data_IF_812965040315
#
_entry.id   IF_812965040315
#
_cell.length_a   1.000
_cell.length_b   1.000
_cell.length_c   1.000
_cell.angle_alpha   90.00
_cell.angle_beta   90.00
_cell.angle_gamma   90.00
#
_symmetry.space_group_name_H-M   'P 1'
#
loop_
_entity.id
_entity.type
_entity.pdbx_description
1 polymer ?
#
# COMPACT_ATOMS: atom_id res chain seq x y z
N UNK A 1 -1.98 46.62 -46.78
CA UNK A 1 -1.81 47.63 -45.42
C UNK A 1 -2.54 46.43 -44.70
N UNK A 2 -2.63 45.15 -44.99
CA UNK A 2 -4.09 44.64 -43.88
C UNK A 2 -3.54 43.08 -43.80
N UNK A 3 -2.96 42.50 -44.69
CA UNK A 3 -2.08 41.19 -45.01
C UNK A 3 -1.15 41.07 -43.90
N UNK A 4 -0.71 42.17 -43.56
CA UNK A 4 1.20 41.91 -42.85
C UNK A 4 0.41 41.91 -41.19
N UNK A 5 -0.73 41.40 -40.83
CA UNK A 5 -1.21 41.83 -39.52
C UNK A 5 -1.64 40.45 -39.28
N UNK A 6 -1.50 39.43 -40.14
CA UNK A 6 -1.96 37.86 -40.24
C UNK A 6 -1.06 37.16 -40.13
N UNK A 7 0.30 37.25 -40.68
CA UNK A 7 1.23 36.79 -40.16
C UNK A 7 1.81 37.02 -39.20
N UNK A 8 2.02 38.26 -38.55
CA UNK A 8 2.32 38.48 -37.30
C UNK A 8 1.81 37.38 -35.96
N UNK A 9 0.67 37.14 -35.87
CA UNK A 9 -0.46 36.20 -35.25
C UNK A 9 0.25 34.97 -35.28
N UNK A 10 0.19 34.53 -36.40
CA UNK A 10 0.74 32.91 -36.66
C UNK A 10 1.77 32.29 -35.91
N UNK A 11 3.46 33.32 -36.23
CA UNK A 11 4.67 33.12 -35.66
C UNK A 11 4.59 32.79 -34.29
N UNK A 12 3.46 33.33 -33.08
CA UNK A 12 3.70 33.43 -31.36
C UNK A 12 3.17 31.72 -31.24
N UNK A 13 2.60 31.45 -31.94
CA UNK A 13 1.68 29.69 -31.56
C UNK A 13 2.90 28.61 -31.89
N UNK A 14 3.58 28.76 -32.64
CA UNK A 14 4.21 27.57 -33.04
C UNK A 14 6.11 27.54 -32.00
N UNK A 15 6.49 28.76 -30.99
CA UNK A 15 7.18 28.83 -30.35
C UNK A 15 6.93 27.75 -28.93
N UNK A 16 5.90 27.75 -28.85
CA UNK A 16 5.75 27.00 -27.42
C UNK A 16 6.11 25.60 -27.29
N UNK A 17 5.53 25.07 -28.59
CA UNK A 17 5.51 23.61 -28.73
C UNK A 17 6.94 22.83 -28.15
N UNK A 18 8.29 23.79 -28.08
CA UNK A 18 9.44 22.96 -27.64
C UNK A 18 9.83 23.24 -26.12
N UNK A 19 8.79 24.05 -25.70
CA UNK A 19 9.22 23.83 -24.03
C UNK A 19 9.12 23.04 -23.45
N UNK A 20 8.13 22.17 -23.75
CA UNK A 20 9.04 20.49 -23.09
C UNK A 20 9.57 19.63 -23.71
N UNK A 21 10.96 20.31 -23.07
CA UNK A 21 12.09 19.76 -22.63
C UNK A 21 11.84 18.86 -21.40
N UNK A 22 12.05 17.26 -22.72
CA UNK A 22 12.06 15.96 -21.48
C UNK A 22 13.57 16.57 -20.68
N UNK A 23 13.13 17.00 -19.72
CA UNK A 23 14.63 16.40 -19.00
C UNK A 23 14.43 14.92 -18.81
N UNK A 24 15.35 14.55 -19.44
CA UNK A 24 16.14 13.33 -19.25
C UNK A 24 16.37 12.86 -17.61
N UNK A 25 15.62 11.67 -17.18
CA UNK A 25 15.78 11.41 -15.72
C UNK A 25 16.92 11.33 -15.86
N UNK A 26 18.07 12.20 -14.85
CA UNK A 26 19.40 11.51 -14.93
C UNK A 26 19.57 10.03 -14.25
N UNK A 27 20.40 9.58 -14.76
CA UNK A 27 20.62 8.20 -14.31
C UNK A 27 20.75 8.21 -13.21
N UNK A 28 19.97 7.69 -12.67
CA UNK A 28 20.23 7.28 -10.78
C UNK A 28 21.20 6.14 -10.81
N UNK A 29 22.19 6.56 -10.69
CA UNK A 29 23.51 5.95 -10.09
C UNK A 29 22.96 5.35 -8.82
N UNK A 30 22.73 3.99 -8.52
CA UNK A 30 22.45 3.35 -7.05
C UNK A 30 22.61 4.07 -5.93
N UNK A 31 22.43 4.81 -5.44
CA UNK A 31 22.58 5.60 -3.77
C UNK A 31 22.04 4.22 -3.34
N UNK A 32 23.07 3.66 -2.26
CA UNK A 32 22.55 3.20 -1.33
C UNK A 32 21.34 3.57 -0.69
N UNK A 33 19.84 2.65 -0.34
CA UNK A 33 19.08 3.45 0.10
C UNK A 33 19.16 3.66 1.71
N UNK A 34 18.80 5.10 2.10
CA UNK A 34 19.04 5.45 3.20
C UNK A 34 17.41 5.96 3.17
N UNK A 35 16.12 4.76 2.99
CA UNK A 35 14.98 5.45 3.37
C UNK A 35 14.64 4.05 4.09
N UNK A 36 13.38 4.43 4.90
CA UNK A 36 12.75 2.94 5.70
C UNK A 36 12.72 2.25 3.84
N UNK A 37 13.18 1.29 4.17
CA UNK A 37 13.09 -0.03 3.28
C UNK A 37 11.30 -0.19 2.85
N UNK A 38 11.27 -0.28 1.57
CA UNK A 38 10.03 -0.66 1.17
C UNK A 38 9.34 -1.83 1.50
N UNK A 39 8.23 -2.38 2.27
CA UNK A 39 7.78 -3.59 2.38
C UNK A 39 7.33 -4.51 1.39
N UNK A 40 7.52 -5.25 1.15
CA UNK A 40 7.75 -6.02 -0.18
C UNK A 40 7.17 -7.72 0.92
N UNK A 41 7.03 -8.76 0.09
CA UNK A 41 6.65 -9.88 0.16
C UNK A 41 7.96 -10.67 0.64
N UNK A 42 9.28 -10.25 -0.27
CA UNK A 42 10.45 -10.48 0.75
C UNK A 42 10.78 -10.42 2.15
N UNK A 43 10.33 -9.04 2.28
CA UNK A 43 10.65 -8.26 3.77
C UNK A 43 9.43 -7.85 4.73
N UNK A 44 8.12 -8.18 4.58
CA UNK A 44 7.27 -8.42 4.88
C UNK A 44 7.46 -9.37 7.18
N UNK A 45 7.07 -7.98 7.79
CA UNK A 45 7.18 -8.33 9.17
C UNK A 45 5.73 -7.85 10.09
N UNK A 46 5.18 -8.32 11.24
CA UNK A 46 4.16 -7.90 12.23
C UNK A 46 4.86 -6.35 12.28
N UNK A 47 6.09 -6.16 12.81
CA UNK A 47 6.67 -4.70 13.23
C UNK A 47 6.07 -3.90 12.00
N UNK A 48 6.58 -4.06 10.81
CA UNK A 48 6.16 -3.20 9.84
C UNK A 48 5.43 -3.31 8.40
N UNK A 49 4.17 -4.16 8.99
CA UNK A 49 3.05 -3.96 8.19
C UNK A 49 1.76 -4.98 9.05
N UNK A 50 2.04 -6.67 9.37
CA UNK A 50 1.08 -6.88 9.71
C UNK A 50 0.09 -6.76 11.21
N UNK A 51 0.99 -6.09 12.18
CA UNK A 51 0.49 -5.35 13.17
C UNK A 51 -0.32 -4.04 12.88
N UNK A 52 0.19 -3.26 11.87
CA UNK A 52 -0.51 -2.10 11.55
C UNK A 52 -1.64 -2.23 10.67
N UNK A 53 -1.97 -2.91 9.64
CA UNK A 53 -3.09 -3.94 9.27
C UNK A 53 -4.14 -4.62 10.22
N UNK A 54 -3.92 -4.99 10.64
CA UNK A 54 -4.97 -5.32 11.96
C UNK A 54 -5.19 -4.35 13.04
N UNK A 55 -4.66 -3.84 13.48
CA UNK A 55 -4.74 -2.56 13.77
C UNK A 55 -5.87 -1.75 13.55
N UNK A 56 -5.84 -1.26 12.30
CA UNK A 56 -5.87 -0.29 11.32
C UNK A 56 -7.88 -1.64 10.59
N UNK A 57 -7.74 -2.08 10.35
CA UNK A 57 -8.88 -3.21 9.72
C UNK A 57 -9.66 -3.79 10.71
N UNK A 58 -8.85 -4.23 11.72
CA UNK A 58 -9.90 -5.25 12.54
C UNK A 58 -10.08 -5.12 13.82
N UNK A 59 -9.66 -4.00 14.29
CA UNK A 59 -9.11 -3.59 15.80
C UNK A 59 -10.99 -2.96 16.18
N UNK A 60 -10.84 -2.73 15.18
CA UNK A 60 -12.91 -1.78 15.70
C UNK A 60 -13.61 -2.65 16.31
N UNK A 61 -13.70 -4.03 15.73
CA UNK A 61 -14.50 -5.31 16.03
C UNK A 61 -14.00 -6.07 16.93
N UNK A 62 -12.33 -6.05 16.82
CA UNK A 62 -11.83 -7.69 17.88
C UNK A 62 -11.07 -6.88 18.91
N UNK A 63 -10.86 -5.52 18.43
CA UNK A 63 -9.90 -5.04 19.91
C UNK A 63 -10.41 -5.12 21.32
N UNK A 64 -9.71 -4.51 22.43
CA UNK A 64 -10.13 -4.88 23.80
C UNK A 64 -11.80 -4.34 23.64
N UNK A 65 -11.83 -2.90 23.17
CA UNK A 65 -13.23 -2.28 23.24
C UNK A 65 -13.99 -2.61 21.92
N UNK A 66 -13.60 -4.01 21.34
CA UNK A 66 -14.64 -4.40 20.19
C UNK A 66 -15.74 -5.08 20.35
N UNK A 67 -16.43 -5.00 19.77
CA UNK A 67 -18.19 -5.24 19.98
C UNK A 67 -17.85 -7.11 20.04
N UNK A 68 -17.01 -7.28 19.42
CA UNK A 68 -16.47 -9.09 18.91
C UNK A 68 -15.44 -9.78 19.10
N UNK A 69 -15.13 -8.95 20.55
CA UNK A 69 -13.67 -9.51 21.20
C UNK A 69 -14.76 -10.80 21.80
N UNK A 70 -15.11 -11.23 21.77
CA UNK A 70 -15.61 -12.61 22.68
C UNK A 70 -15.37 -13.44 21.21
N UNK A 71 -15.47 -13.43 20.52
CA UNK A 71 -15.61 -14.02 19.32
C UNK A 71 -13.82 -14.51 19.04
N UNK A 72 -13.17 -13.45 19.15
CA UNK A 72 -11.48 -13.05 18.86
C UNK A 72 -11.33 -12.22 19.36
N UNK A 73 -10.48 -11.58 20.34
CA UNK A 73 -9.73 -10.59 20.54
C UNK A 73 -8.28 -10.28 20.35
N UNK A 74 -8.32 -9.54 19.36
CA UNK A 74 -6.66 -9.05 18.83
C UNK A 74 -6.24 -8.15 20.11
N UNK A 75 -5.18 -8.22 20.60
CA UNK A 75 -4.45 -8.21 21.52
C UNK A 75 -2.83 -8.15 21.16
N UNK A 76 -2.52 -8.54 19.67
CA UNK A 76 -1.11 -8.28 19.52
C UNK A 76 -0.74 -9.72 18.59
N UNK A 77 0.56 -9.67 18.73
CA UNK A 77 1.21 -10.71 17.75
C UNK A 77 0.17 -12.16 17.92
N UNK A 78 0.79 -12.42 19.07
CA UNK A 78 0.27 -14.00 19.94
C UNK A 78 -0.90 -14.23 19.74
N UNK A 79 -2.19 -13.15 19.63
CA UNK A 79 -3.46 -13.47 19.10
C UNK A 79 -3.74 -14.22 17.90
N UNK A 80 -2.65 -13.79 17.13
CA UNK A 80 -2.92 -14.43 15.80
C UNK A 80 -2.23 -15.72 15.48
N UNK A 81 -1.13 -15.51 15.71
CA UNK A 81 -0.04 -16.53 15.92
C UNK A 81 -0.83 -18.05 16.38
N UNK A 82 -1.68 -17.74 17.50
CA UNK A 82 -1.98 -18.72 18.44
C UNK A 82 -3.99 -19.28 17.84
N UNK A 83 -4.31 -18.45 17.08
CA UNK A 83 -5.66 -18.85 16.00
C UNK A 83 -5.31 -19.09 14.94
N UNK A 84 -5.74 -19.97 14.31
CA UNK A 84 -5.42 -20.31 13.01
C UNK A 84 -6.86 -19.76 11.89
N UNK A 85 -7.41 -19.61 13.06
CA UNK A 85 -9.06 -18.99 12.18
C UNK A 85 -8.80 -17.66 12.01
N UNK A 86 -7.79 -17.29 12.04
CA UNK A 86 -8.06 -15.68 11.72
C UNK A 86 -7.15 -15.81 10.56
N UNK A 87 -5.83 -16.30 9.65
CA UNK A 87 -5.74 -16.67 8.68
C UNK A 87 -6.63 -17.13 7.79
N UNK A 88 -7.34 -18.15 8.53
CA UNK A 88 -8.06 -19.02 7.20
C UNK A 88 -9.45 -17.69 7.00
N UNK A 89 -9.81 -17.05 8.31
CA UNK A 89 -11.13 -16.15 7.59
C UNK A 89 -10.89 -14.75 6.74
N UNK A 90 -9.33 -14.70 6.72
CA UNK A 90 -8.68 -13.21 6.11
C UNK A 90 -8.45 -14.13 4.96
N UNK A 91 -7.57 -14.90 4.80
CA UNK A 91 -6.95 -15.16 3.37
C UNK A 91 -7.57 -16.66 2.54
N UNK A 92 -8.29 -17.31 3.33
CA UNK A 92 -8.90 -18.48 2.63
C UNK A 92 -10.43 -18.22 2.27
N UNK A 93 -11.17 -18.13 3.12
CA UNK A 93 -12.66 -17.94 3.17
C UNK A 93 -12.74 -16.29 3.02
N UNK A 94 -12.37 -15.55 3.10
CA UNK A 94 -12.54 -14.23 3.16
C UNK A 94 -13.37 -13.73 3.17
N UNK A 95 -14.23 -14.25 4.79
CA UNK A 95 -14.82 -13.68 5.46
C UNK A 95 -14.73 -12.50 6.06
N UNK A 96 -14.00 -12.13 6.29
CA UNK A 96 -12.91 -11.25 7.08
C UNK A 96 -12.51 -10.44 6.43
N UNK A 97 -12.28 -8.94 6.33
CA UNK A 97 -13.27 -8.24 7.56
C UNK A 97 -14.72 -8.06 6.73
N UNK A 98 -15.38 -7.94 8.10
CA UNK A 98 -17.09 -7.73 7.89
C UNK A 98 -16.93 -5.97 7.43
N UNK A 99 -17.59 -5.72 6.28
CA UNK A 99 -18.62 -4.38 5.84
C UNK A 99 -16.58 -3.59 5.29
N UNK A 100 -16.32 -4.46 5.29
CA UNK A 100 -14.64 -4.01 5.12
C UNK A 100 -13.99 -4.40 3.61
N UNK A 101 -12.77 -4.66 3.12
CA UNK A 101 -12.02 -5.24 2.67
C UNK A 101 -10.27 -5.06 2.50
N UNK A 102 -9.91 -6.27 2.39
CA UNK A 102 -8.41 -5.80 2.16
C UNK A 102 -8.07 -5.70 0.71
N UNK A 103 -7.30 -4.63 0.43
CA UNK A 103 -6.62 -4.29 -1.32
C UNK A 103 -6.06 -5.61 -1.54
N UNK A 104 -5.42 -5.89 -2.81
CA UNK A 104 -4.81 -7.14 -3.63
C UNK A 104 -3.75 -6.98 -2.64
N UNK A 105 -2.92 -6.10 -3.10
CA UNK A 105 -1.37 -5.89 -2.49
C UNK A 105 -1.24 -6.06 -0.66
N UNK A 106 -2.47 -5.68 0.00
CA UNK A 106 -2.54 -5.37 1.56
C UNK A 106 -2.62 -7.08 2.03
N UNK A 107 -3.36 -8.21 1.06
CA UNK A 107 -3.71 -9.94 1.28
C UNK A 107 -2.50 -10.28 0.33
N UNK A 108 -1.67 -9.78 -0.21
CA UNK A 108 -0.37 -10.54 -0.83
C UNK A 108 0.91 -10.49 0.13
N UNK A 109 0.89 -9.25 0.83
CA UNK A 109 1.73 -9.22 2.37
C UNK A 109 1.62 -9.38 2.90
N UNK A 110 -0.42 -9.73 3.37
CA UNK A 110 -0.23 -10.43 4.42
C UNK A 110 -0.40 -12.02 4.42
N UNK A 111 -0.85 -12.42 3.36
CA UNK A 111 -0.45 -14.07 2.84
C UNK A 111 1.15 -14.43 2.81
N UNK A 112 1.96 -13.62 2.10
CA UNK A 112 3.74 -13.80 2.17
C UNK A 112 4.23 -13.80 3.95
N UNK A 113 3.21 -12.99 4.67
CA UNK A 113 3.83 -13.25 6.30
C UNK A 113 3.74 -14.32 6.92
N UNK A 114 2.25 -14.96 6.35
CA UNK A 114 1.95 -16.15 6.66
C UNK A 114 2.64 -17.38 6.56
N UNK A 115 3.44 -17.50 5.15
CA UNK A 115 4.16 -18.26 4.75
C UNK A 115 5.16 -17.99 5.26
N UNK A 116 5.90 -16.87 5.44
CA UNK A 116 6.67 -17.29 6.22
C UNK A 116 6.71 -17.17 7.82
N UNK A 117 5.88 -17.69 8.62
CA UNK A 117 5.91 -18.38 10.08
C UNK A 117 5.36 -17.38 10.63
N UNK A 118 5.15 -16.07 10.21
CA UNK A 118 4.44 -14.40 10.94
C UNK A 118 5.53 -14.33 11.57
N UNK A 119 6.88 -14.04 10.90
CA UNK A 119 7.82 -12.84 11.37
C UNK A 119 7.47 -11.91 12.38
N UNK A 120 7.76 -11.44 13.71
CA UNK A 120 7.87 -10.21 14.19
C UNK A 120 8.47 -8.70 13.25
#
# INVERSE_FOLDING_TARGET
MKKQNVIFSLAAITALLFACSKRQAEELKPAAPTGPTAVTTANVTYSNFAGALFQTKCNSCHGPNGALKSVWLFNGLASIKNDTRVANAVLVTKTMPKGGSLTTSERELLQAWVDKGMPE
#
